data_IF_279484273104
#
_entry.id   IF_279484273104
#
_cell.length_a   1.000
_cell.length_b   1.000
_cell.length_c   1.000
_cell.angle_alpha   90.00
_cell.angle_beta   90.00
_cell.angle_gamma   90.00
#
_symmetry.space_group_name_H-M   'P 1'
#
loop_
_entity.id
_entity.type
_entity.pdbx_description
1 polymer ?
#
# COMPACT_ATOMS: atom_id res chain seq x y z
N UNK A 1 -33.05 -11.89 13.72
CA UNK A 1 -32.99 -10.46 14.08
C UNK A 1 -31.48 -9.98 13.66
N UNK A 2 -31.00 -9.49 12.31
CA UNK A 2 -29.81 -9.08 11.96
C UNK A 2 -29.28 -8.48 13.16
N UNK A 3 -27.98 -8.40 13.82
CA UNK A 3 -27.73 -7.76 15.07
C UNK A 3 -26.85 -6.22 13.89
N UNK A 4 -26.85 -4.94 14.53
CA UNK A 4 -26.37 -3.81 14.46
C UNK A 4 -24.82 -3.92 14.07
N UNK A 5 -23.85 -3.81 13.11
CA UNK A 5 -23.00 -3.97 12.78
C UNK A 5 -22.25 -2.82 13.65
N UNK A 6 -21.36 -3.35 14.66
CA UNK A 6 -20.61 -2.95 15.76
C UNK A 6 -19.92 -2.06 15.00
N UNK A 7 -19.35 -0.64 15.09
CA UNK A 7 -18.67 0.12 14.13
C UNK A 7 -17.21 -0.35 14.58
N UNK A 8 -16.47 -0.27 13.32
CA UNK A 8 -14.90 -0.92 13.60
C UNK A 8 -14.05 0.07 14.38
N UNK A 9 -13.75 0.02 15.55
CA UNK A 9 -12.34 1.32 16.54
C UNK A 9 -11.42 1.22 15.63
N UNK A 10 -11.39 1.84 15.05
CA UNK A 10 -9.69 1.96 14.42
C UNK A 10 -9.10 2.56 15.65
N UNK A 11 -7.60 2.69 15.91
CA UNK A 11 -6.90 3.33 16.71
C UNK A 11 -5.89 3.14 16.10
N UNK A 12 -4.77 4.62 16.38
CA UNK A 12 -4.00 4.75 15.67
C UNK A 12 -2.52 3.98 16.38
N UNK A 13 -1.97 3.52 15.28
CA UNK A 13 -0.64 2.55 16.37
C UNK A 13 0.50 3.30 15.67
N UNK A 14 1.79 3.58 16.28
CA UNK A 14 2.67 4.11 15.99
C UNK A 14 3.84 2.68 15.65
N UNK A 15 4.14 2.02 14.65
CA UNK A 15 4.90 1.36 13.98
C UNK A 15 6.39 1.80 14.63
N UNK A 16 7.36 0.58 14.19
CA UNK A 16 8.74 0.61 13.96
C UNK A 16 9.14 1.96 13.52
N UNK A 17 8.39 1.76 11.83
CA UNK A 17 8.58 2.76 10.91
C UNK A 17 8.36 4.47 11.71
N UNK A 18 7.44 4.58 12.04
CA UNK A 18 6.90 6.31 12.72
C UNK A 18 8.12 6.33 13.61
N UNK A 19 8.61 5.28 14.65
CA UNK A 19 8.93 5.25 15.78
C UNK A 19 10.59 4.84 15.78
N UNK A 20 11.30 5.00 14.73
CA UNK A 20 12.53 4.20 14.28
C UNK A 20 13.96 4.11 15.39
N UNK A 21 14.38 3.20 15.95
CA UNK A 21 15.23 2.88 16.78
C UNK A 21 16.29 3.95 16.42
N UNK A 22 17.37 4.38 17.20
CA UNK A 22 18.28 5.97 16.85
C UNK A 22 19.23 5.43 16.24
N UNK A 23 19.43 3.78 15.83
CA UNK A 23 20.56 3.32 15.17
C UNK A 23 20.11 2.98 13.75
N UNK A 24 18.50 3.18 13.33
CA UNK A 24 17.67 3.20 11.99
C UNK A 24 17.32 4.28 11.70
N UNK A 25 17.18 5.46 12.38
CA UNK A 25 17.54 6.77 11.55
C UNK A 25 18.33 7.00 10.51
N UNK A 26 17.88 7.36 9.54
CA UNK A 26 18.22 7.29 8.19
C UNK A 26 19.74 8.48 8.52
N UNK A 27 19.90 9.79 9.11
CA UNK A 27 20.77 10.61 9.53
C UNK A 27 21.65 10.02 9.67
N UNK A 28 21.83 8.87 10.63
CA UNK A 28 22.73 8.46 11.22
C UNK A 28 23.72 7.31 10.69
N UNK A 29 23.10 7.18 9.04
CA UNK A 29 23.85 5.96 7.86
C UNK A 29 24.57 6.92 7.18
N UNK A 30 25.99 5.70 6.69
CA UNK A 30 26.81 6.75 5.85
C UNK A 30 26.17 6.96 4.83
N UNK A 31 26.95 8.30 4.26
CA UNK A 31 26.70 9.05 2.70
C UNK A 31 26.43 7.93 1.56
N UNK A 32 26.96 6.90 1.30
CA UNK A 32 26.31 5.98 0.16
C UNK A 32 25.33 5.49 0.49
N UNK A 33 25.08 4.83 1.49
CA UNK A 33 23.75 4.28 2.14
C UNK A 33 22.81 5.42 1.81
N UNK A 34 22.91 6.20 2.11
CA UNK A 34 21.73 7.59 1.61
C UNK A 34 21.28 7.31 0.24
N UNK A 35 22.45 7.93 0.08
CA UNK A 35 22.81 8.31 -1.77
C UNK A 35 22.07 7.10 -2.54
N UNK A 36 22.14 5.85 -2.48
CA UNK A 36 21.79 4.56 -3.07
C UNK A 36 20.32 4.25 -2.41
N UNK A 37 20.16 4.74 -1.39
CA UNK A 37 18.40 4.64 -1.02
C UNK A 37 17.61 5.43 -1.84
N UNK A 38 18.21 7.13 -1.58
CA UNK A 38 17.50 8.36 -2.50
C UNK A 38 17.32 7.67 -4.00
N UNK A 39 18.20 7.44 -4.43
CA UNK A 39 18.67 6.51 -5.70
C UNK A 39 17.19 5.57 -5.87
N UNK A 40 17.34 4.78 -5.44
CA UNK A 40 16.09 3.72 -5.56
C UNK A 40 14.60 3.96 -5.26
N UNK A 41 14.64 4.81 -4.27
CA UNK A 41 13.30 5.09 -3.96
C UNK A 41 12.97 6.08 -4.70
N UNK A 42 13.98 7.09 -5.20
CA UNK A 42 13.04 8.21 -6.78
C UNK A 42 13.01 7.27 -8.01
N UNK A 43 13.84 6.18 -8.28
CA UNK A 43 13.68 5.89 -9.49
C UNK A 43 12.27 4.94 -9.26
N UNK A 44 12.06 4.20 -7.82
CA UNK A 44 10.57 3.47 -7.53
C UNK A 44 9.52 4.77 -7.81
N UNK A 45 9.30 5.77 -7.43
CA UNK A 45 8.42 7.00 -7.34
C UNK A 45 8.49 7.47 -8.92
N UNK A 46 9.68 7.52 -9.99
CA UNK A 46 9.44 8.08 -11.18
C UNK A 46 8.69 6.63 -11.99
N UNK A 47 9.36 5.91 -11.69
CA UNK A 47 8.34 4.39 -12.13
C UNK A 47 6.37 4.40 -11.94
N UNK A 48 6.22 4.45 -10.34
CA UNK A 48 5.39 4.94 -10.04
C UNK A 48 4.05 5.50 -10.96
N UNK A 49 4.77 7.39 -10.86
CA UNK A 49 4.17 8.18 -11.66
C UNK A 49 3.77 7.64 -13.30
N UNK A 50 4.75 7.35 -13.80
CA UNK A 50 4.87 7.13 -15.26
C UNK A 50 3.67 5.41 -15.57
N UNK A 51 3.82 4.89 -15.08
CA UNK A 51 3.35 3.64 -14.44
C UNK A 51 1.32 4.23 -14.34
N UNK A 52 1.43 5.17 -13.14
CA UNK A 52 -0.13 6.06 -13.19
C UNK A 52 -0.74 5.95 -13.91
N UNK A 53 0.34 7.06 -14.57
CA UNK A 53 -0.54 7.58 -16.41
C UNK A 53 -0.91 7.00 -16.92
N UNK A 54 -0.25 6.12 -17.46
CA UNK A 54 0.11 5.00 -18.39
C UNK A 54 -1.46 4.02 -18.01
N UNK A 55 -1.53 3.82 -17.08
CA UNK A 55 -3.06 3.09 -16.64
C UNK A 55 -4.10 3.87 -16.39
N UNK A 56 -4.47 5.08 -16.19
CA UNK A 56 -5.17 6.24 -16.60
C UNK A 56 -5.81 6.26 -18.00
N UNK A 57 -4.26 5.94 -18.82
CA UNK A 57 -4.59 6.40 -19.69
C UNK A 57 -5.34 5.71 -20.70
N UNK A 58 -4.73 4.09 -20.01
CA UNK A 58 -5.33 3.08 -20.47
C UNK A 58 -6.87 2.38 -20.08
N UNK A 59 -7.41 2.97 -19.62
CA UNK A 59 -8.84 3.24 -18.50
C UNK A 59 -9.29 2.82 -17.68
N UNK A 60 -8.31 2.80 -16.81
CA UNK A 60 -8.02 2.01 -15.26
C UNK A 60 -8.47 2.50 -14.49
N UNK A 61 -9.18 1.96 -13.80
CA UNK A 61 -9.87 2.83 -12.79
C UNK A 61 -9.58 2.14 -11.25
N UNK A 62 -9.71 3.34 -9.96
CA UNK A 62 -9.12 3.00 -8.75
C UNK A 62 -9.65 2.41 -7.92
N UNK A 63 -9.55 1.26 -7.18
CA UNK A 63 -9.75 0.20 -6.65
C UNK A 63 -9.44 0.36 -4.97
N UNK A 64 -9.95 -0.74 -4.37
CA UNK A 64 -9.39 -1.02 -2.98
C UNK A 64 -9.08 -2.61 -3.20
N UNK A 65 -7.70 -2.69 -2.74
CA UNK A 65 -7.36 -3.76 -3.06
C UNK A 65 -6.80 -4.35 -1.28
N UNK A 66 -8.20 -5.45 -0.52
CA UNK A 66 -7.24 -6.14 0.68
C UNK A 66 -6.44 -6.77 1.15
N UNK A 67 -5.79 -6.84 1.85
CA UNK A 67 -5.14 -7.56 2.11
C UNK A 67 -4.72 -7.82 3.69
N UNK A 68 -4.90 -9.07 4.21
CA UNK A 68 -5.28 -9.54 5.26
C UNK A 68 -3.26 -10.12 5.97
N UNK A 69 -2.60 -9.29 6.63
CA UNK A 69 -1.71 -9.35 7.33
C UNK A 69 -1.86 -10.19 8.51
N UNK A 70 -0.18 -10.67 8.80
CA UNK A 70 -0.33 -11.61 10.36
C UNK A 70 -0.71 -10.68 11.46
N UNK A 71 -2.24 -11.03 11.84
CA UNK A 71 -2.97 -11.55 12.92
C UNK A 71 -2.04 -12.17 14.19
N UNK A 72 -2.97 -12.15 15.75
CA UNK A 72 -3.10 -12.75 16.37
C UNK A 72 -3.98 -13.75 16.53
N UNK A 73 -4.05 -14.68 17.52
CA UNK A 73 -5.17 -15.82 17.55
C UNK A 73 -6.60 -15.12 17.84
N UNK A 74 -6.60 -13.95 18.65
CA UNK A 74 -8.29 -13.17 18.50
C UNK A 74 -8.71 -12.00 17.70
N UNK A 75 -7.46 -11.99 16.74
CA UNK A 75 -7.71 -10.88 15.85
C UNK A 75 -6.65 -10.78 14.33
N UNK A 76 -7.28 -10.25 13.31
CA UNK A 76 -6.66 -10.01 12.31
C UNK A 76 -6.56 -8.76 11.77
N UNK A 77 -5.21 -8.49 10.78
CA UNK A 77 -5.01 -7.20 10.40
C UNK A 77 -5.21 -7.22 9.14
N UNK A 78 -6.27 -6.06 8.75
CA UNK A 78 -7.28 -6.25 7.05
C UNK A 78 -5.99 -4.66 6.76
N UNK A 79 -5.35 -4.35 5.60
CA UNK A 79 -4.52 -3.49 5.37
C UNK A 79 -5.22 -3.69 4.17
N UNK A 80 -6.05 -2.07 3.58
CA UNK A 80 -6.35 -1.63 2.35
C UNK A 80 -5.20 -0.91 1.88
N UNK A 81 -5.11 -1.26 0.32
CA UNK A 81 -4.59 -0.19 -0.18
C UNK A 81 -5.28 0.39 -1.62
N UNK A 82 -4.92 1.10 -2.23
CA UNK A 82 -5.89 1.65 -3.66
C UNK A 82 -5.02 1.47 -4.71
N UNK A 83 -5.21 0.62 -5.65
CA UNK A 83 -4.47 0.19 -6.88
C UNK A 83 -5.20 0.60 -8.32
N UNK A 84 -4.67 0.88 -9.23
CA UNK A 84 -5.17 0.85 -10.61
C UNK A 84 -5.67 -0.58 -10.95
N UNK A 85 -6.73 -1.09 -11.09
CA UNK A 85 -7.19 -2.47 -12.30
C UNK A 85 -7.63 -1.91 -13.73
N UNK A 86 -7.16 -2.96 -14.03
CA UNK A 86 -8.03 -3.26 -15.53
C UNK A 86 -9.34 -3.19 -15.66
N UNK A 87 -10.31 -2.64 -16.95
CA UNK A 87 -11.51 -3.16 -16.89
C UNK A 87 -11.98 -4.59 -16.84
N UNK A 88 -10.89 -5.58 -17.23
CA UNK A 88 -11.50 -6.97 -17.43
C UNK A 88 -10.66 -7.42 -16.02
N UNK A 89 -10.03 -6.53 -14.51
CA UNK A 89 -9.37 -7.38 -13.69
C UNK A 89 -10.89 -7.66 -12.55
N UNK A 90 -11.37 -8.70 -12.08
CA UNK A 90 -12.46 -9.37 -11.44
C UNK A 90 -12.29 -8.96 -10.19
N UNK A 91 -13.83 -8.39 -9.61
CA UNK A 91 -13.42 -8.05 -8.20
C UNK A 91 -13.36 -9.60 -7.28
N UNK A 92 -12.58 -9.05 -6.12
CA UNK A 92 -11.87 -10.45 -5.34
C UNK A 92 -10.96 -11.42 -5.57
N UNK A 93 -10.30 -11.32 -6.82
CA UNK A 93 -9.77 -12.05 -7.00
C UNK A 93 -8.39 -11.79 -6.73
N UNK A 94 -7.90 -12.86 -5.60
CA UNK A 94 -6.93 -12.59 -4.14
C UNK A 94 -5.55 -13.13 -5.12
N UNK A 95 -4.75 -11.44 -5.66
CA UNK A 95 -3.45 -11.93 -6.45
C UNK A 95 -2.76 -12.48 -5.33
N UNK A 96 -1.57 -13.83 -5.81
CA UNK A 96 -0.59 -13.97 -5.18
C UNK A 96 0.54 -13.75 -5.50
N UNK A 97 1.86 -13.28 -4.71
CA UNK A 97 3.47 -13.25 -5.23
C UNK A 97 3.59 -12.12 -5.59
N UNK A 98 4.76 -12.07 -6.68
CA UNK A 98 5.12 -10.46 -6.94
C UNK A 98 4.61 -9.82 -7.56
N UNK A 99 3.78 -10.66 -8.59
CA UNK A 99 2.86 -9.87 -9.14
C UNK A 99 1.93 -8.77 -8.30
N UNK A 100 1.66 -8.93 -6.91
CA UNK A 100 0.73 -7.86 -6.04
C UNK A 100 1.67 -7.17 -5.78
N UNK A 101 3.09 -7.35 -5.35
CA UNK A 101 3.81 -6.16 -4.99
C UNK A 101 4.38 -5.00 -6.07
N UNK A 102 4.24 -5.35 -7.72
CA UNK A 102 4.09 -4.55 -8.68
C UNK A 102 3.22 -4.46 -9.18
N UNK A 103 1.94 -3.90 -8.10
CA UNK A 103 0.50 -3.30 -8.55
C UNK A 103 1.13 -1.98 -8.52
N UNK A 104 0.51 -1.21 -9.59
CA UNK A 104 0.09 0.29 -10.13
C UNK A 104 -0.71 0.82 -8.76
N UNK A 105 -0.16 1.84 -7.50
CA UNK A 105 -0.49 2.46 -6.95
C UNK A 105 -1.57 3.59 -7.78
N UNK A 106 -3.10 3.76 -7.21
CA UNK A 106 -3.33 5.05 -7.27
C UNK A 106 -3.40 6.15 -6.27
N UNK A 107 -2.47 6.90 -6.05
CA UNK A 107 -2.45 7.89 -5.29
C UNK A 107 -3.57 9.01 -5.27
N UNK A 108 -3.91 9.59 -4.16
CA UNK A 108 -4.64 10.37 -3.96
C UNK A 108 -6.55 10.31 -4.34
N UNK A 109 -6.83 9.09 -4.98
CA UNK A 109 -8.17 8.19 -4.68
C UNK A 109 -8.55 8.22 -3.40
N UNK A 110 -9.79 8.98 -3.46
CA UNK A 110 -10.80 9.38 -1.93
C UNK A 110 -11.96 7.89 -2.47
N UNK A 111 -11.69 7.08 -1.53
CA UNK A 111 -11.86 6.23 -1.35
C UNK A 111 -13.46 6.03 -0.42
N UNK A 112 -14.69 6.63 -1.36
CA UNK A 112 -15.81 6.39 -0.74
C UNK A 112 -16.22 4.90 0.15
N UNK A 113 -16.74 4.59 0.86
CA UNK A 113 -16.65 3.11 1.92
C UNK A 113 -18.36 3.15 1.84
#
# INVERSE_FOLDING_TARGET
MAGTPKPIRARRVSTSFDAAAPRERFERQPLPVQAVRMGVTTGFDVWARLSAVLCRHLGWYPRVDPYVGYGTEGYSRLICRTVLASPKAAAGSIGRGIRTALTVPAPRTRVTI
#
